data_IF_293238100239
#
_entry.id   IF_293238100239
#
_cell.length_a   1.000
_cell.length_b   1.000
_cell.length_c   1.000
_cell.angle_alpha   90.00
_cell.angle_beta   90.00
_cell.angle_gamma   90.00
#
_symmetry.space_group_name_H-M   'P 1'
#
loop_
_entity.id
_entity.type
_entity.pdbx_description
1 polymer ?
#
# COMPACT_ATOMS: atom_id res chain seq x y z
N UNK A 1 -11.16 20.75 -3.80
CA UNK A 1 -10.80 21.58 -3.05
C UNK A 1 -9.65 21.17 -2.24
N UNK A 2 -8.75 22.05 -1.90
CA UNK A 2 -7.31 21.13 -1.36
C UNK A 2 -7.28 20.95 -0.01
N UNK A 3 -6.67 20.24 1.09
CA UNK A 3 -6.73 20.03 1.69
C UNK A 3 -5.76 20.32 2.65
N UNK A 4 -5.72 20.05 3.78
CA UNK A 4 -4.54 21.46 4.71
C UNK A 4 -4.68 20.86 6.13
N UNK A 5 -3.38 20.45 6.63
CA UNK A 5 -3.27 19.59 8.28
C UNK A 5 -3.48 20.75 9.34
N UNK A 6 -3.69 20.60 10.40
CA UNK A 6 -4.14 20.85 11.85
C UNK A 6 -3.00 20.64 13.11
N UNK A 7 -2.71 21.24 14.08
CA UNK A 7 -2.31 20.57 15.09
C UNK A 7 -3.04 21.25 15.94
N UNK A 8 -3.67 20.75 17.37
CA UNK A 8 -4.35 21.38 18.56
C UNK A 8 -3.05 21.50 19.63
N UNK A 9 -3.39 22.09 20.55
CA UNK A 9 -2.31 22.41 21.79
C UNK A 9 -2.69 20.92 22.29
N UNK A 10 -3.82 20.19 22.22
CA UNK A 10 -3.85 18.86 22.90
C UNK A 10 -2.98 18.02 22.20
N UNK A 11 -2.46 18.26 21.32
CA UNK A 11 -1.94 16.81 20.14
C UNK A 11 -2.50 16.84 18.87
N UNK A 12 -3.50 16.50 19.35
CA UNK A 12 -4.56 15.91 17.70
C UNK A 12 -3.82 16.74 16.51
N UNK A 13 -3.91 15.91 15.40
CA UNK A 13 -3.22 16.03 13.79
C UNK A 13 -4.97 15.27 13.36
N UNK A 14 -5.30 16.45 12.23
CA UNK A 14 -6.70 15.94 11.38
C UNK A 14 -6.10 16.87 10.40
N UNK A 15 -6.89 16.63 9.19
CA UNK A 15 -7.18 17.55 7.57
C UNK A 15 -8.39 17.94 7.61
N UNK A 16 -8.53 18.95 7.00
CA UNK A 16 -9.47 19.87 6.75
C UNK A 16 -9.67 20.74 5.17
N UNK A 17 -10.70 20.71 4.52
CA UNK A 17 -10.56 21.23 3.12
C UNK A 17 -10.94 22.13 3.14
N UNK A 18 -10.47 23.53 2.51
CA UNK A 18 -10.59 24.63 2.85
C UNK A 18 -10.38 25.42 1.20
N UNK A 19 -11.06 26.34 0.67
CA UNK A 19 -10.47 27.22 -0.50
C UNK A 19 -9.27 27.38 -0.50
N UNK A 20 -8.42 27.94 -1.82
CA UNK A 20 -6.98 28.45 -1.43
C UNK A 20 -6.55 29.61 -1.09
N UNK A 21 -7.99 30.44 -1.18
CA UNK A 21 -8.29 31.99 -0.79
C UNK A 21 -8.78 31.98 1.02
N UNK A 22 -8.76 31.35 0.96
CA UNK A 22 -10.12 31.13 2.57
C UNK A 22 -9.77 30.64 3.57
N UNK A 23 -7.86 29.90 3.30
CA UNK A 23 -7.77 28.89 4.31
C UNK A 23 -7.02 29.94 5.40
N UNK A 24 -7.99 29.49 6.64
CA UNK A 24 -7.42 30.36 8.38
C UNK A 24 -6.64 29.60 8.78
N UNK A 25 -5.45 30.51 9.38
CA UNK A 25 -4.56 29.57 10.23
C UNK A 25 -4.53 29.13 11.38
N UNK A 26 -5.79 29.58 11.85
CA UNK A 26 -6.50 28.29 12.86
C UNK A 26 -7.93 28.33 12.79
N UNK A 27 -8.08 27.30 12.94
CA UNK A 27 -9.45 26.60 13.22
C UNK A 27 -9.80 25.93 14.63
N UNK A 28 -10.82 25.52 14.48
CA UNK A 28 -11.35 24.71 16.01
C UNK A 28 -11.41 23.01 15.74
N UNK A 29 -10.21 22.22 17.00
CA UNK A 29 -10.19 20.98 16.74
C UNK A 29 -11.98 20.04 16.75
N UNK A 30 -12.15 18.96 16.18
CA UNK A 30 -13.03 18.83 15.78
C UNK A 30 -13.24 16.98 17.03
N UNK A 31 -11.99 16.64 17.67
CA UNK A 31 -12.06 15.63 18.61
C UNK A 31 -11.87 16.69 20.26
N UNK A 32 -11.32 17.34 20.58
CA UNK A 32 -10.97 17.97 21.43
C UNK A 32 -11.68 19.43 21.42
N UNK A 33 -12.15 20.11 21.35
CA UNK A 33 -12.14 21.04 21.08
C UNK A 33 -11.51 22.31 21.00
N UNK A 34 -10.61 22.27 21.30
CA UNK A 34 -9.10 23.44 21.03
C UNK A 34 -9.37 24.17 19.93
N UNK A 35 -8.04 24.76 20.23
CA UNK A 35 -7.23 25.81 18.79
C UNK A 35 -6.69 25.13 18.06
N UNK A 36 -6.69 24.93 17.12
CA UNK A 36 -5.06 24.31 16.47
C UNK A 36 -4.98 25.16 15.47
N UNK A 37 -3.77 25.22 15.08
CA UNK A 37 -2.70 25.88 13.68
C UNK A 37 -2.71 25.12 12.76
N UNK A 38 -2.55 26.21 11.80
CA UNK A 38 -2.23 24.58 10.39
C UNK A 38 -0.93 24.45 10.63
N UNK A 39 -0.46 23.59 10.55
CA UNK A 39 1.16 22.77 10.21
C UNK A 39 1.26 22.41 8.69
N UNK A 40 2.34 22.73 8.25
CA UNK A 40 2.79 21.75 7.10
C UNK A 40 3.26 20.52 7.74
N UNK A 41 3.11 19.81 7.34
CA UNK A 41 3.52 17.84 7.62
C UNK A 41 4.67 17.82 6.66
N UNK A 42 5.15 16.62 7.04
CA UNK A 42 6.13 16.11 5.99
C UNK A 42 5.26 15.81 5.02
N UNK A 43 5.43 15.54 3.60
CA UNK A 43 4.40 15.15 2.61
C UNK A 43 5.16 13.67 2.83
N UNK A 44 3.75 12.93 2.64
CA UNK A 44 3.74 11.54 3.50
C UNK A 44 5.22 10.49 2.77
N UNK A 45 5.90 10.70 2.51
CA UNK A 45 7.30 10.09 1.70
C UNK A 45 7.55 9.10 2.12
N UNK A 46 6.92 8.57 3.67
CA UNK A 46 7.23 6.96 4.16
C UNK A 46 5.97 6.22 3.11
N UNK A 47 5.30 6.69 2.93
CA UNK A 47 3.84 5.91 1.86
C UNK A 47 5.08 5.02 0.58
N UNK A 48 5.76 5.72 0.25
CA UNK A 48 6.19 5.42 -0.80
C UNK A 48 7.12 3.89 -0.30
N UNK A 49 7.42 3.58 0.77
CA UNK A 49 7.94 2.11 1.10
C UNK A 49 7.20 1.15 1.72
N UNK A 50 5.87 1.08 0.99
CA UNK A 50 4.61 0.50 2.07
C UNK A 50 4.30 -0.39 0.52
N UNK A 51 4.07 -1.91 1.04
CA UNK A 51 3.77 -2.69 0.10
C UNK A 51 2.20 -2.20 -1.00
N UNK A 52 1.33 -1.58 -0.40
CA UNK A 52 0.37 -0.94 -1.28
C UNK A 52 1.07 0.14 -2.55
N UNK A 53 1.80 0.69 -2.07
CA UNK A 53 2.67 1.94 -2.94
C UNK A 53 3.22 1.23 -4.01
N UNK A 54 4.16 0.05 -3.91
CA UNK A 54 4.59 -0.78 -4.50
C UNK A 54 3.99 -1.53 -5.80
N UNK A 55 2.94 -2.04 -5.11
CA UNK A 55 2.11 -2.75 -6.31
C UNK A 55 1.41 -1.59 -7.03
N UNK A 56 1.25 -0.45 -6.69
CA UNK A 56 0.25 1.00 -7.59
C UNK A 56 2.08 0.89 -8.46
N UNK A 57 3.07 1.36 -7.82
CA UNK A 57 4.28 1.48 -8.82
C UNK A 57 4.61 0.78 -10.04
N UNK A 58 4.81 -0.84 -9.41
CA UNK A 58 4.83 -1.73 -10.33
C UNK A 58 3.90 -2.11 -11.34
N UNK A 59 1.76 -2.10 -10.67
CA UNK A 59 1.13 -1.43 -12.19
C UNK A 59 1.65 -0.50 -13.25
N UNK A 60 1.67 0.60 -12.48
CA UNK A 60 2.28 1.52 -13.48
C UNK A 60 3.56 1.32 -14.48
N UNK A 61 4.22 1.26 -13.84
CA UNK A 61 5.76 0.32 -14.40
C UNK A 61 5.70 -1.04 -15.48
N UNK A 62 4.49 -1.42 -15.32
CA UNK A 62 4.25 -2.64 -15.91
C UNK A 62 3.86 -2.38 -17.81
N UNK A 63 3.35 -0.99 -17.99
CA UNK A 63 3.31 -0.68 -19.56
C UNK A 63 4.32 -0.33 -20.18
N UNK A 64 5.41 0.30 -19.52
CA UNK A 64 6.35 0.91 -20.39
C UNK A 64 7.52 -0.10 -19.85
N UNK A 65 8.38 -0.90 -18.95
CA UNK A 65 9.04 -1.37 -18.43
C UNK A 65 8.76 -2.86 -17.80
N UNK A 66 8.06 -3.79 -18.63
CA UNK A 66 7.74 -4.72 -17.93
C UNK A 66 8.84 -5.87 -17.40
N UNK A 67 8.74 -6.28 -16.07
CA UNK A 67 9.82 -7.07 -15.77
C UNK A 67 9.67 -8.39 -16.49
N UNK A 68 10.97 -8.83 -16.75
CA UNK A 68 11.29 -10.25 -17.62
C UNK A 68 11.73 -11.25 -16.67
N UNK A 69 10.28 -12.47 -16.52
CA UNK A 69 9.83 -13.46 -15.31
C UNK A 69 11.40 -14.20 -15.78
N UNK A 70 12.68 -14.15 -14.97
CA UNK A 70 13.57 -14.83 -15.28
C UNK A 70 13.78 -16.35 -14.18
N UNK A 71 12.72 -16.36 -13.76
CA UNK A 71 12.60 -17.83 -12.91
C UNK A 71 11.06 -17.96 -12.25
N UNK A 72 10.80 -18.65 -12.50
CA UNK A 72 9.19 -18.86 -11.40
C UNK A 72 9.39 -18.76 -10.05
N UNK A 73 7.90 -18.34 -9.75
CA UNK A 73 7.99 -17.39 -8.63
C UNK A 73 8.16 -18.70 -7.29
N UNK A 74 8.66 -18.58 -6.45
CA UNK A 74 9.35 -19.46 -5.60
C UNK A 74 7.57 -19.91 -4.48
N UNK A 75 6.67 -19.88 -5.34
CA UNK A 75 5.50 -19.90 -5.28
C UNK A 75 5.13 -21.40 -4.37
N UNK A 76 4.72 -22.00 -3.36
CA UNK A 76 4.38 -22.88 -2.94
C UNK A 76 5.87 -23.74 -2.36
N UNK A 77 5.71 -24.71 -1.10
CA UNK A 77 6.07 -25.85 -1.00
C UNK A 77 6.21 -26.62 -1.79
N UNK A 78 7.40 -26.71 -3.29
CA UNK A 78 7.65 -27.92 -3.63
C UNK A 78 6.77 -29.31 -3.18
N UNK A 79 5.65 -29.31 -3.07
CA UNK A 79 5.12 -30.62 -2.72
C UNK A 79 5.08 -31.57 -3.04
N UNK A 80 6.77 -32.44 -3.39
CA UNK A 80 7.04 -33.71 -3.94
C UNK A 80 5.46 -34.65 -3.91
N UNK A 81 5.51 -34.46 -5.48
CA UNK A 81 4.35 -35.46 -5.47
C UNK A 81 4.53 -36.68 -4.87
N UNK A 82 3.68 -37.08 -4.78
CA UNK A 82 3.79 -38.20 -3.53
C UNK A 82 3.61 -39.32 -4.71
N UNK A 83 4.53 -40.20 -4.59
CA UNK A 83 5.07 -41.40 -5.48
C UNK A 83 3.99 -42.47 -4.92
N UNK A 84 2.98 -42.92 -5.82
CA UNK A 84 2.08 -43.96 -5.22
C UNK A 84 2.25 -45.33 -5.45
N UNK A 85 2.48 -46.43 -4.54
CA UNK A 85 3.00 -47.40 -4.69
C UNK A 85 1.99 -48.35 -5.23
N UNK A 86 0.94 -48.24 -5.88
CA UNK A 86 -0.25 -48.82 -6.45
C UNK A 86 0.46 -50.29 -7.27
N UNK A 87 -0.10 -51.36 -7.34
CA UNK A 87 0.45 -52.58 -7.73
C UNK A 87 -0.19 -52.71 -8.52
N UNK A 88 -1.31 -51.70 -9.09
CA UNK A 88 -1.86 -51.18 -10.99
C UNK A 88 -1.41 -51.12 -11.66
N UNK A 89 -0.60 -49.77 -11.50
CA UNK A 89 0.66 -49.49 -12.28
C UNK A 89 1.47 -50.25 -12.94
N UNK A 90 1.67 -51.32 -12.34
CA UNK A 90 2.16 -52.10 -13.73
C UNK A 90 1.49 -52.35 -14.68
N UNK A 91 0.63 -52.46 -14.98
CA UNK A 91 -0.72 -52.85 -15.80
C UNK A 91 -0.83 -51.45 -17.32
N UNK A 92 0.02 -50.51 -16.44
CA UNK A 92 0.07 -49.13 -17.45
C UNK A 92 0.88 -49.59 -18.95
N UNK A 93 0.62 -49.02 -20.16
CA UNK A 93 1.40 -49.19 -20.77
C UNK A 93 2.67 -48.26 -20.90
N UNK A 94 3.78 -48.87 -21.33
CA UNK A 94 5.25 -48.29 -20.84
C UNK A 94 5.52 -47.01 -22.34
N UNK A 95 6.39 -45.92 -21.81
CA UNK A 95 6.70 -45.01 -23.04
C UNK A 95 7.87 -46.41 -23.86
#
# INVERSE_FOLDING_TARGET
>A
MPTYSFRCEAGCLFDATFRMAEVPAQTVCRECGAEATRVITTPHLSAAGTSAFRVIDSAARSAHEPPVVTSLPKSGRTRTQRVTHNPLHAKLPRP
#
